data_IF_089546906791
#
_entry.id   IF_089546906791
#
_cell.length_a   1.000
_cell.length_b   1.000
_cell.length_c   1.000
_cell.angle_alpha   90.00
_cell.angle_beta   90.00
_cell.angle_gamma   90.00
#
_symmetry.space_group_name_H-M   'P 1'
#
loop_
_entity.id
_entity.type
_entity.pdbx_description
1 polymer ?
#
# COMPACT_ATOMS: atom_id res chain seq x y z
N UNK A 1 -5.30 -7.15 -25.47
CA UNK A 1 -4.93 -7.15 -24.07
C UNK A 1 -3.38 -6.23 -24.02
N UNK A 2 -3.36 -5.69 -22.93
CA UNK A 2 -1.83 -5.02 -22.54
C UNK A 2 -1.83 -5.57 -21.64
N UNK A 3 -1.11 -6.71 -20.98
CA UNK A 3 -1.01 -7.32 -19.79
C UNK A 3 0.12 -6.46 -18.91
N UNK A 4 1.22 -6.35 -19.43
CA UNK A 4 1.96 -5.60 -18.61
C UNK A 4 1.81 -4.02 -17.83
N UNK A 5 0.88 -3.43 -18.35
CA UNK A 5 -0.18 -2.24 -17.96
C UNK A 5 -1.39 -2.60 -17.17
N UNK A 6 -1.67 -4.02 -16.95
CA UNK A 6 -2.70 -4.33 -16.60
C UNK A 6 -4.31 -3.71 -16.79
N UNK A 7 -3.91 -3.80 -18.48
CA UNK A 7 -5.20 -3.39 -18.93
C UNK A 7 -5.93 -4.19 -20.13
N UNK A 8 -6.96 -4.44 -20.58
CA UNK A 8 -7.58 -5.28 -21.13
C UNK A 8 -8.75 -4.13 -21.94
N UNK A 9 -9.03 -4.71 -23.24
CA UNK A 9 -10.54 -4.02 -23.70
C UNK A 9 -11.39 -4.62 -23.29
N UNK A 10 -12.37 -4.70 -22.58
CA UNK A 10 -13.86 -4.68 -22.47
C UNK A 10 -14.66 -6.15 -23.61
N UNK A 11 -15.16 -7.14 -23.09
CA UNK A 11 -15.77 -8.19 -23.92
C UNK A 11 -17.27 -7.68 -24.40
N UNK A 12 -17.17 -7.52 -25.81
CA UNK A 12 -18.08 -6.90 -26.40
C UNK A 12 -17.79 -5.33 -26.98
N UNK A 13 -16.93 -4.46 -26.36
CA UNK A 13 -16.75 -3.27 -26.74
C UNK A 13 -15.67 -3.29 -27.91
N UNK A 14 -16.70 -2.79 -29.00
CA UNK A 14 -16.23 -2.33 -30.76
C UNK A 14 -14.86 -1.81 -30.39
N UNK A 15 -13.64 -1.98 -31.64
CA UNK A 15 -12.33 -1.34 -31.60
C UNK A 15 -12.45 -1.03 -33.22
N UNK A 16 -11.42 -0.46 -33.73
CA UNK A 16 -10.90 -0.46 -34.97
C UNK A 16 -9.42 -0.19 -34.72
N UNK A 17 -8.40 -0.95 -35.17
CA UNK A 17 -7.36 -0.56 -35.83
C UNK A 17 -6.67 -0.79 -37.21
N UNK A 18 -6.21 0.27 -37.47
CA UNK A 18 -5.77 0.78 -38.95
C UNK A 18 -3.96 1.06 -38.75
N UNK A 19 -3.17 0.98 -39.91
CA UNK A 19 -2.34 1.09 -40.05
C UNK A 19 -1.28 0.74 -41.67
N UNK A 20 -0.34 1.14 -41.75
CA UNK A 20 0.50 1.30 -43.17
C UNK A 20 1.32 -0.01 -42.51
N UNK A 21 1.22 -0.81 -44.23
CA UNK A 21 2.76 -1.73 -43.49
C UNK A 21 3.56 -1.65 -44.62
N UNK A 22 4.95 -1.84 -43.80
CA UNK A 22 5.98 -1.76 -44.88
C UNK A 22 7.01 -2.76 -44.45
N UNK A 23 7.54 -3.46 -45.31
CA UNK A 23 8.26 -4.74 -45.41
C UNK A 23 9.79 -4.34 -46.12
N UNK A 24 10.81 -4.39 -45.34
CA UNK A 24 12.12 -4.25 -46.39
C UNK A 24 12.88 -5.04 -45.31
N UNK A 25 13.58 -6.35 -46.01
CA UNK A 25 14.41 -7.69 -45.44
C UNK A 25 13.29 -8.15 -44.04
N UNK A 26 14.47 -8.01 -43.19
CA UNK A 26 13.72 -8.49 -41.73
C UNK A 26 13.24 -7.51 -40.94
N UNK A 27 12.77 -6.10 -41.41
CA UNK A 27 11.86 -5.46 -40.76
C UNK A 27 10.73 -4.98 -41.27
N UNK A 28 9.51 -4.87 -40.47
CA UNK A 28 8.46 -4.44 -41.05
C UNK A 28 7.62 -3.25 -39.96
N UNK A 29 7.79 -2.42 -40.77
CA UNK A 29 7.24 -1.29 -40.10
C UNK A 29 5.01 -1.07 -40.09
N UNK A 30 5.12 -1.04 -39.33
CA UNK A 30 3.60 -0.45 -38.86
C UNK A 30 3.50 1.04 -38.93
N UNK A 31 3.33 1.74 -39.57
CA UNK A 31 3.19 3.31 -39.69
C UNK A 31 1.81 3.82 -39.45
N UNK A 32 1.21 5.30 -39.38
CA UNK A 32 0.05 5.95 -38.96
C UNK A 32 -0.79 4.33 -37.74
N UNK A 33 -0.07 4.02 -37.22
CA UNK A 33 -1.20 3.27 -36.27
C UNK A 33 -1.62 3.83 -35.44
N UNK A 34 -3.15 3.74 -35.76
CA UNK A 34 -4.27 3.91 -35.30
C UNK A 34 -5.14 2.51 -34.47
N UNK A 35 -5.21 2.95 -33.01
CA UNK A 35 -5.88 1.97 -32.19
C UNK A 35 -7.13 2.70 -31.91
N UNK A 36 -8.13 3.19 -31.92
CA UNK A 36 -9.30 3.63 -31.70
C UNK A 36 -10.97 2.50 -31.28
N UNK A 37 -11.47 2.85 -29.71
CA UNK A 37 -12.00 2.25 -28.96
C UNK A 37 -12.71 3.48 -28.54
N UNK A 38 -14.16 3.73 -27.89
CA UNK A 38 -15.09 4.34 -26.94
C UNK A 38 -14.35 4.85 -25.57
N UNK A 39 -13.44 4.56 -25.18
CA UNK A 39 -12.93 4.65 -24.23
C UNK A 39 -11.29 5.34 -23.94
N UNK A 40 -10.52 4.44 -24.83
CA UNK A 40 -9.10 4.36 -25.36
C UNK A 40 -8.68 4.88 -26.46
N UNK A 41 -7.51 5.33 -27.11
CA UNK A 41 -6.88 5.52 -28.15
C UNK A 41 -5.95 5.50 -28.12
N UNK A 42 -5.25 4.65 -28.73
CA UNK A 42 -3.55 4.97 -29.24
C UNK A 42 -3.20 5.57 -31.11
N UNK A 43 -1.84 6.52 -30.77
CA UNK A 43 -1.59 6.90 -32.53
C UNK A 43 -0.36 6.76 -32.30
N UNK A 44 0.45 6.16 -33.12
CA UNK A 44 1.83 6.09 -33.46
C UNK A 44 2.13 4.67 -34.29
N UNK A 45 3.76 4.54 -34.37
CA UNK A 45 4.21 3.96 -35.13
C UNK A 45 4.90 2.72 -34.56
N UNK A 46 4.72 1.63 -35.07
CA UNK A 46 5.61 0.37 -34.34
C UNK A 46 6.71 -0.43 -35.80
N UNK A 47 8.29 -0.67 -34.99
CA UNK A 47 9.16 -1.42 -36.00
C UNK A 47 9.32 -2.62 -35.50
N UNK A 48 8.99 -3.73 -36.14
CA UNK A 48 9.48 -4.95 -35.57
C UNK A 48 10.52 -5.54 -36.89
N UNK A 49 11.86 -6.17 -36.07
CA UNK A 49 12.96 -7.08 -36.71
C UNK A 49 12.89 -8.49 -36.13
N UNK A 50 12.64 -8.97 -37.68
CA UNK A 50 12.41 -10.87 -37.20
C UNK A 50 10.97 -11.12 -36.84
N UNK A 51 10.08 -10.33 -36.53
CA UNK A 51 8.83 -10.22 -36.02
C UNK A 51 8.80 -10.24 -34.67
N UNK A 52 10.09 -9.54 -34.32
CA UNK A 52 9.89 -9.11 -32.43
C UNK A 52 10.12 -7.96 -32.84
N UNK A 53 9.28 -7.06 -31.54
CA UNK A 53 9.87 -5.74 -31.24
C UNK A 53 10.62 -4.75 -31.68
N UNK A 54 11.28 -4.10 -31.97
CA UNK A 54 12.28 -3.41 -31.51
C UNK A 54 12.09 -2.10 -31.19
N UNK A 55 11.39 -1.63 -31.91
CA UNK A 55 10.37 -0.37 -31.34
C UNK A 55 9.26 0.29 -31.83
N UNK A 56 8.80 1.06 -30.97
CA UNK A 56 7.51 1.80 -30.80
C UNK A 56 7.45 3.25 -30.58
N UNK A 57 6.79 4.07 -31.16
CA UNK A 57 6.67 5.36 -30.74
C UNK A 57 5.21 5.72 -30.99
N UNK A 58 4.52 6.10 -30.02
CA UNK A 58 3.07 6.52 -29.76
C UNK A 58 2.73 7.84 -29.32
N UNK A 59 2.32 8.97 -30.17
CA UNK A 59 2.09 9.94 -29.40
C UNK A 59 1.56 10.34 -28.69
N UNK A 60 0.29 9.45 -28.78
CA UNK A 60 -1.03 9.30 -27.67
C UNK A 60 -1.04 7.88 -27.32
N UNK A 61 -1.13 7.67 -26.02
CA UNK A 61 -2.01 6.96 -25.40
C UNK A 61 -2.75 7.10 -24.59
N UNK A 62 -4.22 6.66 -24.95
CA UNK A 62 -5.28 6.65 -23.80
C UNK A 62 -5.63 4.69 -23.54
N UNK A 63 -5.98 4.79 -22.06
CA UNK A 63 -5.84 3.57 -21.94
C UNK A 63 -7.74 3.50 -21.35
N UNK A 64 -7.61 4.78 -20.61
CA UNK A 64 -8.99 5.31 -19.87
C UNK A 64 -9.15 6.47 -20.79
N UNK A 65 -10.57 6.91 -20.15
CA UNK A 65 -10.59 8.36 -20.08
C UNK A 65 -9.87 9.19 -19.23
N UNK A 66 -9.37 10.35 -20.34
CA UNK A 66 -8.54 11.52 -19.80
C UNK A 66 -7.11 10.77 -19.44
N UNK A 67 -6.57 9.93 -19.96
CA UNK A 67 -5.48 9.54 -20.20
C UNK A 67 -4.95 10.59 -21.31
N UNK A 68 -3.55 11.13 -21.22
CA UNK A 68 -3.07 11.74 -22.12
C UNK A 68 -1.32 11.77 -21.83
N UNK A 69 -0.70 10.56 -22.47
CA UNK A 69 0.60 10.21 -22.09
C UNK A 69 1.17 9.70 -23.75
N UNK A 70 2.55 10.12 -24.12
CA UNK A 70 2.87 9.55 -25.10
C UNK A 70 3.98 8.37 -24.45
N UNK A 71 4.29 7.43 -25.50
CA UNK A 71 5.07 6.69 -24.80
C UNK A 71 5.87 5.80 -25.92
N UNK A 72 7.02 5.72 -25.76
CA UNK A 72 8.26 5.04 -26.50
C UNK A 72 8.82 3.85 -25.46
N UNK A 73 9.02 2.52 -26.85
CA UNK A 73 10.03 1.57 -26.05
C UNK A 73 10.58 0.91 -27.61
N UNK A 74 11.86 0.91 -26.77
CA UNK A 74 13.31 0.58 -28.08
C UNK A 74 13.86 -0.81 -26.66
N UNK A 75 14.16 -1.40 -27.83
CA UNK A 75 14.75 -2.59 -28.09
C UNK A 75 16.47 -2.52 -27.78
N UNK A 76 17.14 -2.93 -26.91
CA UNK A 76 19.05 -2.85 -26.89
C UNK A 76 18.98 -4.54 -26.54
N UNK A 77 19.34 -5.01 -27.05
CA UNK A 77 19.67 -6.43 -26.63
C UNK A 77 18.80 -7.06 -26.26
N UNK A 78 18.80 -7.84 -25.35
CA UNK A 78 18.05 -8.40 -24.52
C UNK A 78 16.75 -7.38 -23.81
N UNK A 79 17.01 -6.53 -23.58
CA UNK A 79 16.37 -5.36 -22.40
C UNK A 79 15.47 -4.31 -23.70
N UNK A 80 14.44 -3.81 -22.50
CA UNK A 80 13.81 -3.07 -23.31
C UNK A 80 13.73 -1.41 -22.71
N UNK A 81 14.07 -0.45 -23.13
CA UNK A 81 13.84 0.41 -22.39
C UNK A 81 12.74 1.24 -22.76
N UNK A 82 11.92 1.95 -22.07
CA UNK A 82 9.71 2.89 -21.87
C UNK A 82 10.10 3.64 -21.33
N UNK A 83 10.03 5.02 -22.14
CA UNK A 83 9.60 6.01 -21.79
C UNK A 83 8.35 6.48 -21.67
N UNK A 84 7.75 7.09 -20.83
CA UNK A 84 6.54 7.40 -20.07
C UNK A 84 6.16 9.10 -20.26
N UNK A 85 5.39 10.13 -21.19
CA UNK A 85 5.83 11.49 -20.56
C UNK A 85 4.19 11.96 -21.24
N UNK A 86 3.29 13.00 -20.49
CA UNK A 86 2.60 13.19 -20.88
C UNK A 86 1.66 14.15 -19.55
N UNK A 87 0.59 14.58 -19.85
CA UNK A 87 -0.15 15.35 -18.86
C UNK A 87 -1.30 14.67 -17.92
N UNK A 88 -1.24 13.46 -17.94
CA UNK A 88 -2.70 12.82 -17.08
C UNK A 88 -2.35 10.99 -17.20
N UNK A 89 -2.59 10.33 -16.34
CA UNK A 89 -2.18 9.07 -16.25
C UNK A 89 -3.31 8.36 -15.02
N UNK A 90 -4.17 7.70 -15.67
CA UNK A 90 -5.09 6.69 -14.67
C UNK A 90 -3.79 5.59 -14.19
N UNK A 91 -3.53 5.69 -13.07
CA UNK A 91 -2.46 4.50 -12.25
C UNK A 91 -3.25 3.63 -11.65
N UNK A 92 -4.80 3.85 -11.53
CA UNK A 92 -5.04 2.40 -10.89
C UNK A 92 -4.87 0.97 -10.99
N UNK A 93 -4.76 0.37 -12.73
CA UNK A 93 -4.88 -0.98 -13.27
C UNK A 93 -3.22 -0.89 -12.65
N UNK A 94 -2.45 -0.15 -12.88
CA UNK A 94 -1.13 -0.06 -12.48
C UNK A 94 -1.01 -0.63 -11.02
N UNK A 95 -1.27 0.64 -10.15
CA UNK A 95 -1.15 -0.14 -8.55
C UNK A 95 -2.13 -1.35 -8.32
N UNK A 96 -3.24 -1.70 -9.18
CA UNK A 96 -3.83 -3.21 -9.29
C UNK A 96 -2.53 -4.28 -8.83
N UNK A 97 -1.69 -3.96 -10.19
CA UNK A 97 -0.86 -5.09 -10.88
C UNK A 97 0.28 -5.32 -9.62
N UNK A 98 0.35 -4.32 -9.49
CA UNK A 98 1.47 -4.03 -8.39
C UNK A 98 1.45 -4.89 -7.23
N UNK A 99 0.13 -4.27 -6.73
CA UNK A 99 -0.42 -4.74 -5.34
C UNK A 99 -0.97 -6.21 -5.17
N UNK A 100 -1.67 -6.72 -6.21
CA UNK A 100 -2.32 -7.89 -5.98
C UNK A 100 -0.91 -8.74 -6.50
N UNK A 101 -1.11 -10.17 -5.41
CA UNK A 101 -0.01 -11.16 -5.39
C UNK A 101 0.80 -11.12 -6.37
N UNK A 102 1.70 -11.22 -6.27
CA UNK A 102 3.58 -11.31 -7.11
C UNK A 102 2.94 -12.81 -8.26
N UNK A 103 1.90 -13.49 -8.71
CA UNK A 103 1.95 -14.22 -9.40
C UNK A 103 1.78 -13.01 -10.28
N UNK A 104 0.73 -12.34 -10.71
CA UNK A 104 0.44 -11.71 -11.82
C UNK A 104 0.74 -10.57 -12.23
N UNK A 105 1.53 -10.16 -11.35
CA UNK A 105 3.01 -8.72 -11.88
C UNK A 105 4.25 -9.49 -12.82
N UNK A 106 4.73 -10.69 -12.79
CA UNK A 106 5.32 -11.05 -13.04
C UNK A 106 5.40 -12.45 -14.32
N UNK A 107 4.04 -12.97 -14.30
CA UNK A 107 4.16 -14.28 -15.21
C UNK A 107 3.83 -12.89 -16.59
N UNK A 108 4.03 -12.20 -16.95
CA UNK A 108 3.52 -11.45 -18.54
C UNK A 108 4.78 -11.20 -18.72
N UNK A 109 5.99 -10.98 -18.12
CA UNK A 109 6.94 -10.26 -18.74
C UNK A 109 8.33 -11.32 -18.75
N UNK A 110 8.71 -11.80 -19.94
CA UNK A 110 9.59 -12.49 -20.38
C UNK A 110 11.01 -12.40 -19.68
N UNK A 111 12.17 -12.81 -19.72
CA UNK A 111 13.45 -13.14 -19.14
C UNK A 111 13.98 -11.83 -19.01
N UNK A 112 13.83 -10.78 -20.14
CA UNK A 112 14.09 -9.65 -20.75
C UNK A 112 13.93 -8.53 -19.65
N UNK A 113 15.37 -7.59 -19.74
CA UNK A 113 15.61 -6.55 -18.47
C UNK A 113 14.43 -5.65 -19.17
N UNK A 114 14.15 -4.49 -18.23
CA UNK A 114 13.14 -3.31 -19.08
C UNK A 114 13.84 -2.33 -17.73
N UNK A 115 13.74 -1.05 -18.28
CA UNK A 115 13.79 0.14 -17.33
C UNK A 115 12.82 0.87 -18.10
N UNK A 116 11.95 1.43 -17.17
CA UNK A 116 11.05 2.72 -17.15
C UNK A 116 11.61 3.78 -16.45
N UNK A 117 11.41 4.92 -17.44
CA UNK A 117 11.28 6.11 -17.19
C UNK A 117 9.97 7.23 -17.56
N UNK A 118 9.30 7.69 -16.32
CA UNK A 118 8.31 8.65 -16.79
C UNK A 118 8.09 9.67 -16.26
N UNK A 119 7.47 10.40 -16.91
CA UNK A 119 7.37 12.11 -16.45
C UNK A 119 6.03 12.85 -16.58
N UNK A 120 5.28 12.51 -15.68
CA UNK A 120 4.19 12.76 -16.10
C UNK A 120 3.22 13.76 -15.40
N UNK A 121 2.55 14.62 -15.22
CA UNK A 121 1.90 16.15 -14.77
C UNK A 121 1.28 15.40 -13.49
N UNK A 122 0.18 14.74 -14.04
CA UNK A 122 -1.30 14.24 -13.05
C UNK A 122 -1.40 12.64 -13.16
N UNK A 123 -1.60 12.19 -11.69
CA UNK A 123 -1.33 10.91 -11.54
C UNK A 123 -2.91 10.53 -10.82
N UNK A 124 -3.73 9.28 -11.26
CA UNK A 124 -5.18 9.10 -10.94
C UNK A 124 -4.97 7.92 -10.32
N UNK A 125 -5.03 8.18 -8.78
CA UNK A 125 -5.34 6.73 -8.12
C UNK A 125 -6.44 5.95 -7.23
N UNK A 126 -6.88 5.57 -6.37
CA UNK A 126 -7.86 5.57 -5.63
C UNK A 126 -8.48 6.50 -4.63
N UNK A 127 -10.02 6.29 -4.62
CA UNK A 127 -10.48 7.09 -3.80
C UNK A 127 -10.24 8.65 -3.92
N UNK A 128 -10.44 9.05 -5.16
CA UNK A 128 -10.30 10.44 -5.95
C UNK A 128 -8.98 11.36 -5.74
N UNK A 129 -8.08 10.22 -5.60
CA UNK A 129 -6.36 10.75 -4.89
C UNK A 129 -5.72 10.89 -6.16
N UNK A 130 -5.36 12.03 -6.25
CA UNK A 130 -4.23 12.87 -7.38
C UNK A 130 -3.28 13.13 -6.96
N UNK A 131 -2.47 12.47 -7.57
CA UNK A 131 -0.63 12.96 -6.96
C UNK A 131 -0.30 13.80 -8.85
N UNK A 132 0.47 14.90 -8.26
CA UNK A 132 0.77 15.81 -9.07
C UNK A 132 2.49 15.62 -9.39
N UNK A 133 3.21 15.89 -10.27
CA UNK A 133 4.59 15.96 -10.60
C UNK A 133 5.57 14.69 -10.36
N UNK A 134 4.69 13.27 -11.43
CA UNK A 134 5.46 12.04 -10.70
C UNK A 134 6.12 12.21 -12.08
N UNK A 135 8.08 11.96 -10.92
CA UNK A 135 9.11 11.25 -11.67
C UNK A 135 9.40 9.91 -11.13
N UNK A 136 9.52 8.58 -12.54
CA UNK A 136 9.60 7.21 -11.77
C UNK A 136 10.93 7.22 -12.86
N UNK A 137 11.33 5.94 -11.80
CA UNK A 137 12.71 5.24 -12.57
C UNK A 137 12.48 4.18 -12.08
N UNK A 138 12.44 3.21 -13.00
CA UNK A 138 12.24 1.60 -12.48
C UNK A 138 13.19 0.60 -13.37
N UNK A 139 13.76 -0.29 -12.53
CA UNK A 139 14.84 -1.18 -13.51
C UNK A 139 14.26 -2.91 -13.19
N UNK A 140 14.04 -3.72 -13.76
CA UNK A 140 14.15 -4.99 -13.24
C UNK A 140 14.46 -6.27 -14.43
N UNK A 141 14.99 -6.72 -14.14
CA UNK A 141 15.16 -8.29 -14.88
C UNK A 141 14.22 -9.58 -14.35
N UNK A 142 13.78 -9.94 -15.22
CA UNK A 142 12.61 -11.47 -14.68
C UNK A 142 11.84 -10.56 -13.47
N UNK A 143 11.79 -11.40 -12.39
CA UNK A 143 11.38 -11.39 -11.23
C UNK A 143 12.23 -10.33 -10.07
N UNK A 144 13.21 -10.08 -11.05
CA UNK A 144 14.09 -9.38 -9.84
C UNK A 144 14.07 -7.47 -10.06
N UNK A 145 13.59 -7.12 -9.16
CA UNK A 145 13.59 -5.42 -9.17
C UNK A 145 15.34 -5.17 -8.50
N UNK A 146 15.14 -4.26 -9.66
CA UNK A 146 17.00 -3.49 -9.67
C UNK A 146 17.03 -2.45 -8.72
N UNK A 147 16.23 -1.70 -9.46
CA UNK A 147 16.13 -0.61 -8.68
C UNK A 147 14.55 0.38 -8.65
N UNK A 148 13.68 1.27 -8.05
CA UNK A 148 12.64 1.70 -8.12
C UNK A 148 12.99 3.34 -7.34
N UNK A 149 12.74 4.39 -8.29
CA UNK A 149 13.04 5.88 -7.27
C UNK A 149 11.60 6.50 -7.65
N UNK A 150 10.83 7.14 -6.95
CA UNK A 150 9.48 8.09 -7.00
C UNK A 150 9.60 9.04 -6.80
N UNK A 151 9.48 10.42 -7.31
CA UNK A 151 8.98 11.84 -6.53
C UNK A 151 7.63 12.47 -7.18
N UNK A 152 6.62 12.62 -6.51
CA UNK A 152 5.69 13.28 -6.81
C UNK A 152 5.03 13.90 -5.60
N UNK A 153 4.35 15.18 -5.51
CA UNK A 153 3.42 15.50 -4.86
C UNK A 153 2.10 15.04 -4.60
N UNK A 154 1.49 14.92 -3.73
CA UNK A 154 0.26 14.67 -2.86
C UNK A 154 -0.70 16.22 -3.56
N UNK A 155 -1.98 15.96 -3.43
CA UNK A 155 -2.85 17.06 -3.51
C UNK A 155 -2.66 18.40 -2.93
N UNK A 156 -2.42 17.82 -1.34
CA UNK A 156 -1.55 18.82 -0.52
C UNK A 156 -0.82 19.78 -0.19
N UNK A 157 0.03 19.60 -2.07
CA UNK A 157 1.71 19.93 -2.42
C UNK A 157 2.34 19.10 -1.41
N UNK A 158 2.81 17.76 -0.39
CA UNK A 158 3.14 17.56 0.36
C UNK A 158 4.26 16.64 -0.47
N UNK A 159 5.37 16.67 -0.40
CA UNK A 159 6.48 15.94 -1.22
C UNK A 159 6.18 14.40 -1.10
N UNK A 160 6.38 13.19 -1.76
CA UNK A 160 6.30 11.76 -1.70
C UNK A 160 7.60 11.48 -2.34
N UNK A 161 8.26 10.69 -2.03
CA UNK A 161 9.57 10.02 -2.01
C UNK A 161 9.69 8.62 -1.90
N UNK A 162 9.66 7.74 -3.15
CA UNK A 162 10.13 6.14 -3.41
C UNK A 162 11.00 5.76 -3.38
N UNK A 163 11.96 5.04 -3.01
CA UNK A 163 13.17 4.34 -2.73
C UNK A 163 13.79 3.03 -2.79
N UNK A 164 13.80 2.42 -3.71
CA UNK A 164 14.27 1.26 -3.93
C UNK A 164 15.30 0.44 -4.78
N UNK A 165 16.44 0.54 -3.45
CA UNK A 165 17.87 0.37 -3.98
C UNK A 165 18.31 -1.13 -4.05
N UNK A 166 19.03 -1.97 -4.78
CA UNK A 166 19.70 -3.19 -4.82
C UNK A 166 21.37 -2.91 -4.74
N UNK A 167 21.74 -3.07 -3.64
CA UNK A 167 23.11 -3.15 -3.56
C UNK A 167 23.83 -4.58 -2.87
N UNK A 168 24.99 -4.47 -3.41
CA UNK A 168 25.76 -6.32 -2.47
C UNK A 168 25.05 -7.25 -2.19
N UNK A 169 23.76 -7.75 -2.89
CA UNK A 169 22.84 -8.53 -2.71
C UNK A 169 22.02 -8.39 -1.43
N UNK A 170 22.03 -7.30 -1.48
CA UNK A 170 20.78 -6.47 0.12
C UNK A 170 19.70 -5.59 -0.55
N UNK A 171 18.86 -5.05 -0.26
CA UNK A 171 17.64 -4.14 -0.90
C UNK A 171 17.11 -3.50 0.28
N UNK A 172 16.75 -2.51 0.11
CA UNK A 172 16.71 -1.35 0.57
C UNK A 172 15.88 -0.58 0.28
N UNK A 173 14.61 -0.70 0.63
CA UNK A 173 13.07 0.37 0.27
C UNK A 173 12.91 1.11 1.43
N UNK A 174 13.07 2.85 1.39
CA UNK A 174 12.77 3.39 2.20
C UNK A 174 10.93 4.15 1.29
N UNK A 175 10.36 5.01 2.11
CA UNK A 175 9.30 5.61 1.70
C UNK A 175 8.98 6.74 2.73
N UNK A 176 8.76 8.39 2.25
CA UNK A 176 8.62 9.03 2.86
C UNK A 176 7.21 10.42 2.31
N UNK A 177 6.76 10.66 3.41
CA UNK A 177 5.91 11.80 2.47
C UNK A 177 5.02 12.37 4.08
N UNK A 178 4.77 13.83 3.66
CA UNK A 178 4.39 14.70 4.71
C UNK A 178 2.43 14.13 4.50
N UNK A 179 2.35 13.45 3.77
CA UNK A 179 0.30 13.37 3.76
C UNK A 179 0.80 11.52 3.53
N UNK A 180 0.52 10.95 4.69
CA UNK A 180 0.27 9.77 4.78
C UNK A 180 -0.98 9.18 4.00
N UNK A 181 -1.93 10.14 4.76
CA UNK A 181 -3.62 9.65 4.18
C UNK A 181 -3.56 9.70 2.84
N UNK A 182 -3.34 10.81 2.48
CA UNK A 182 -2.94 11.00 0.48
C UNK A 182 -2.80 9.30 0.12
N UNK A 183 -1.14 8.99 0.22
CA UNK A 183 -0.82 7.83 -0.07
C UNK A 183 -1.40 6.05 0.30
N UNK A 184 -1.91 6.28 1.17
CA UNK A 184 -2.92 4.95 2.33
C UNK A 184 -3.90 4.76 1.19
N UNK A 185 -4.82 6.10 0.63
CA UNK A 185 -5.91 5.94 -0.38
C UNK A 185 -5.98 5.76 -1.73
N UNK A 186 -4.68 6.86 -2.28
CA UNK A 186 -3.93 6.58 -3.80
C UNK A 186 -3.86 5.41 -4.26
N UNK A 187 -3.27 4.09 -3.61
CA UNK A 187 -2.62 3.18 -2.99
C UNK A 187 -3.82 1.93 -2.85
N UNK A 188 -5.02 2.37 -2.24
CA UNK A 188 -6.05 1.56 -1.68
C UNK A 188 -5.66 0.27 -0.75
N UNK A 189 -4.57 1.26 -0.21
CA UNK A 189 -4.12 0.00 1.39
C UNK A 189 -5.12 0.64 2.61
N UNK A 190 -5.51 1.94 2.61
CA UNK A 190 -6.38 2.36 3.60
C UNK A 190 -6.89 3.62 3.71
N UNK A 191 -8.38 3.90 3.36
CA UNK A 191 -9.09 4.66 3.01
C UNK A 191 -9.49 5.69 4.26
N UNK A 192 -9.20 5.46 5.67
CA UNK A 192 -9.88 6.28 7.05
C UNK A 192 -8.72 7.12 7.46
N UNK A 193 -7.46 7.13 6.92
CA UNK A 193 -6.71 8.12 7.14
C UNK A 193 -6.56 9.41 6.65
N UNK A 194 -6.52 10.75 7.54
CA UNK A 194 -6.01 11.56 6.62
C UNK A 194 -4.98 12.19 6.95
N UNK A 195 -4.74 12.70 6.37
CA UNK A 195 -3.09 13.50 6.90
C UNK A 195 -1.89 12.92 7.42
N UNK A 196 -1.03 13.92 7.76
CA UNK A 196 -0.25 13.05 8.72
C UNK A 196 1.59 12.54 7.97
N UNK A 197 2.48 12.57 8.71
CA UNK A 197 3.94 12.21 7.97
C UNK A 197 3.57 10.59 8.00
N UNK A 198 4.89 10.20 7.45
CA UNK A 198 5.06 8.35 7.03
C UNK A 198 6.02 8.57 6.66
N UNK A 199 6.98 7.78 7.68
CA UNK A 199 8.29 7.09 7.01
C UNK A 199 8.63 5.47 7.04
N UNK A 200 9.02 4.73 6.18
CA UNK A 200 9.03 3.33 6.34
C UNK A 200 10.29 3.13 5.94
N UNK A 201 10.56 2.24 6.20
CA UNK A 201 12.30 1.89 5.88
C UNK A 201 12.45 0.17 6.47
N UNK A 202 12.82 -0.88 5.18
CA UNK A 202 12.89 -1.84 4.99
C UNK A 202 13.78 -2.43 4.54
N UNK A 203 14.86 -3.21 5.05
CA UNK A 203 15.76 -4.13 4.36
C UNK A 203 15.97 -5.51 4.34
N UNK A 204 16.14 -6.32 3.25
CA UNK A 204 16.45 -7.66 3.32
C UNK A 204 17.35 -8.07 2.24
N UNK A 205 17.32 -9.52 2.20
CA UNK A 205 18.22 -9.92 0.99
C UNK A 205 16.85 -9.61 -0.47
N UNK A 206 17.87 -9.49 -1.60
CA UNK A 206 17.75 -8.99 -2.80
C UNK A 206 16.20 -9.74 -3.44
N UNK A 207 16.37 -10.74 -2.90
CA UNK A 207 14.87 -11.68 -3.48
C UNK A 207 14.42 -12.37 -2.41
N UNK A 208 14.61 -12.11 -1.40
CA UNK A 208 13.75 -12.26 0.06
C UNK A 208 13.52 -11.77 0.57
N UNK A 209 12.45 -11.73 2.14
CA UNK A 209 11.51 -11.19 2.55
C UNK A 209 12.23 -9.58 3.38
N UNK A 210 11.74 -8.48 2.87
CA UNK A 210 12.08 -7.44 3.57
C UNK A 210 11.56 -6.87 5.08
N UNK A 211 12.76 -6.59 5.97
CA UNK A 211 11.88 -6.32 7.57
C UNK A 211 12.47 -4.86 8.08
N UNK A 212 11.69 -4.54 8.91
CA UNK A 212 12.10 -2.99 9.26
C UNK A 212 11.37 -2.24 9.86
N UNK A 213 10.65 -1.27 9.78
CA UNK A 213 9.68 -0.06 10.58
C UNK A 213 8.66 0.97 9.58
N UNK A 214 7.85 0.98 10.40
CA UNK A 214 6.66 2.30 9.65
C UNK A 214 6.85 3.10 10.80
N UNK A 215 6.82 4.40 10.83
CA UNK A 215 6.50 5.56 11.88
C UNK A 215 5.73 6.73 10.94
N UNK A 216 4.55 6.63 11.40
CA UNK A 216 3.37 7.88 10.97
C UNK A 216 3.02 8.74 12.47
N UNK A 217 3.01 9.77 11.74
CA UNK A 217 3.12 11.10 12.75
C UNK A 217 1.82 11.85 12.30
N UNK A 218 1.03 12.12 13.52
CA UNK A 218 0.01 13.90 13.55
C UNK A 218 -0.73 13.64 12.22
N UNK A 219 -1.71 12.41 12.15
CA UNK A 219 -2.57 11.74 11.49
C UNK A 219 -3.95 11.95 12.24
N UNK A 220 -5.36 11.81 11.48
CA UNK A 220 -6.56 11.47 11.86
C UNK A 220 -7.16 9.95 11.15
N UNK A 221 -7.73 9.70 12.13
CA UNK A 221 -8.20 8.20 11.91
C UNK A 221 -10.17 9.07 11.86
N UNK A 222 -10.53 8.44 10.65
CA UNK A 222 -11.82 9.73 10.00
C UNK A 222 -12.75 8.44 9.99
N UNK A 223 -13.98 8.40 10.66
CA UNK A 223 -15.37 7.21 10.00
C UNK A 223 -14.93 6.02 10.21
N UNK A 224 -13.73 5.42 10.76
CA UNK A 224 -13.47 4.32 11.23
C UNK A 224 -14.41 3.04 11.43
N UNK A 225 -15.40 2.62 10.89
CA UNK A 225 -16.23 1.42 11.92
C UNK A 225 -15.90 0.35 12.47
N UNK A 226 -14.39 0.08 12.53
CA UNK A 226 -13.63 -0.79 13.28
C UNK A 226 -13.93 -0.10 14.97
N UNK A 227 -13.37 0.97 14.15
CA UNK A 227 -12.83 1.69 16.01
C UNK A 227 -13.89 2.28 16.68
N UNK A 228 -14.98 2.69 15.62
CA UNK A 228 -16.45 2.62 16.20
C UNK A 228 -16.93 1.42 16.96
N UNK A 229 -17.06 0.21 16.59
CA UNK A 229 -17.23 -0.88 17.01
C UNK A 229 -16.38 -1.15 18.47
N UNK A 230 -15.01 -1.04 18.85
CA UNK A 230 -14.48 -1.40 19.72
C UNK A 230 -15.02 -0.07 20.99
N UNK A 231 -15.27 1.21 20.98
CA UNK A 231 -15.48 1.90 21.34
C UNK A 231 -16.70 2.02 22.10
N UNK A 232 -17.61 1.05 21.19
CA UNK A 232 -19.54 0.99 22.02
C UNK A 232 -19.63 -0.14 22.10
N UNK A 233 -18.28 -1.24 22.27
CA UNK A 233 -18.53 -2.50 23.16
C UNK A 233 -18.66 -2.58 24.76
N UNK A 234 -19.85 -3.04 24.99
CA UNK A 234 -20.26 -3.10 26.40
C UNK A 234 -19.62 -4.43 27.05
N UNK A 235 -19.02 -3.92 28.06
CA UNK A 235 -18.40 -5.04 29.11
C UNK A 235 -19.35 -6.18 29.35
N UNK A 236 -19.07 -7.29 29.16
CA UNK A 236 -19.95 -8.48 29.94
C UNK A 236 -19.84 -8.23 31.41
N UNK A 237 -21.27 -8.20 32.22
CA UNK A 237 -21.52 -8.01 33.35
C UNK A 237 -21.64 -6.59 33.81
N UNK A 238 -21.07 -5.22 32.93
CA UNK A 238 -21.62 -3.83 33.00
C UNK A 238 -22.75 -2.97 31.97
N UNK A 239 -23.40 -2.51 32.59
CA UNK A 239 -24.43 -1.91 32.07
C UNK A 239 -23.79 -0.92 30.82
N UNK A 240 -22.73 -0.22 30.90
CA UNK A 240 -22.04 0.21 30.45
C UNK A 240 -21.06 0.43 29.24
N UNK A 241 -21.30 0.93 27.80
CA UNK A 241 -20.58 0.89 26.76
C UNK A 241 -18.92 1.32 27.07
N UNK A 242 -18.28 1.04 26.51
CA UNK A 242 -16.29 1.45 27.11
C UNK A 242 -16.99 3.41 27.14
N UNK A 243 -17.39 3.86 25.95
CA UNK A 243 -17.59 5.22 26.13
C UNK A 243 -17.88 5.74 26.99
N UNK A 244 -19.58 5.02 27.74
CA UNK A 244 -19.65 5.71 28.92
C UNK A 244 -18.98 5.27 30.62
N UNK A 245 -18.29 4.20 30.38
CA UNK A 245 -17.01 4.06 31.52
C UNK A 245 -15.89 4.65 31.05
N UNK A 246 -15.45 5.48 30.08
CA UNK A 246 -14.67 6.61 29.63
C UNK A 246 -14.83 7.67 30.30
N UNK A 247 -15.96 8.25 30.19
CA UNK A 247 -16.58 9.54 31.06
C UNK A 247 -16.54 10.54 30.37
N UNK A 248 -16.59 10.38 28.73
CA UNK A 248 -16.16 11.15 27.82
C UNK A 248 -16.38 10.64 26.46
N UNK A 249 -17.54 11.07 25.63
CA UNK A 249 -17.85 10.51 24.68
C UNK A 249 -17.05 10.83 23.57
N UNK A 250 -16.61 10.03 23.27
CA UNK A 250 -15.17 9.51 22.17
C UNK A 250 -16.33 9.59 20.89
N UNK A 251 -15.38 10.87 20.21
CA UNK A 251 -15.92 11.17 19.17
C UNK A 251 -15.02 10.02 18.23
N UNK A 252 -15.46 9.12 17.52
CA UNK A 252 -14.97 7.96 16.66
C UNK A 252 -15.20 8.84 15.16
N UNK A 253 -16.29 10.08 15.03
CA UNK A 253 -15.77 10.33 13.73
C UNK A 253 -14.74 10.56 13.55
N UNK A 254 -13.78 11.22 14.45
CA UNK A 254 -12.47 11.86 13.81
C UNK A 254 -11.66 11.90 14.57
N UNK A 255 -10.41 10.95 15.03
CA UNK A 255 -9.65 10.41 15.92
C UNK A 255 -8.17 10.66 15.36
N UNK A 256 -7.25 12.16 16.47
CA UNK A 256 -5.93 12.48 15.96
C UNK A 256 -5.43 11.28 17.15
N UNK A 257 -4.28 11.10 16.23
CA UNK A 257 -3.20 9.99 16.57
C UNK A 257 -1.94 10.82 16.28
N UNK A 258 -1.45 10.88 17.34
CA UNK A 258 0.28 11.46 17.85
C UNK A 258 1.19 10.65 16.75
N UNK A 259 1.19 9.35 17.17
CA UNK A 259 2.04 8.33 16.65
C UNK A 259 1.62 6.87 16.29
N UNK A 260 2.04 6.23 14.70
CA UNK A 260 1.71 5.12 14.32
C UNK A 260 3.12 4.68 14.29
N UNK A 261 3.04 3.77 14.86
CA UNK A 261 4.26 2.48 15.05
C UNK A 261 4.45 1.30 14.54
N UNK A 262 4.69 0.14 13.67
CA UNK A 262 5.25 -0.76 13.70
C UNK A 262 6.42 -1.13 13.15
N UNK A 263 6.99 -2.74 13.59
CA UNK A 263 7.51 -3.53 12.84
C UNK A 263 7.18 -4.46 11.40
N UNK A 264 8.03 -4.47 10.95
CA UNK A 264 7.28 -5.21 9.61
C UNK A 264 8.19 -6.31 9.12
N UNK A 265 7.83 -6.92 8.78
CA UNK A 265 8.18 -8.73 8.33
C UNK A 265 7.14 -8.52 6.92
N UNK A 266 7.54 -7.95 6.06
CA UNK A 266 7.53 -8.44 4.20
C UNK A 266 8.12 -9.56 3.23
N UNK A 267 7.01 -10.60 3.08
CA UNK A 267 7.49 -11.68 1.98
C UNK A 267 6.48 -11.46 0.45
N UNK A 268 6.76 -12.76 -0.27
CA UNK A 268 5.81 -12.99 -1.10
C UNK A 268 4.13 -13.29 -0.28
N UNK A 269 3.50 -12.97 -0.51
CA UNK A 269 2.14 -13.50 -0.58
C UNK A 269 1.87 -12.78 1.26
N UNK A 270 2.56 -12.22 1.76
CA UNK A 270 2.33 -12.13 3.24
C UNK A 270 2.96 -10.68 3.73
N UNK A 271 2.21 -10.18 4.76
CA UNK A 271 2.27 -8.77 5.38
C UNK A 271 2.27 -9.70 7.39
N UNK A 272 3.30 -9.26 8.12
CA UNK A 272 3.18 -9.33 9.13
C UNK A 272 3.86 -8.70 9.92
N UNK A 273 3.06 -8.16 11.24
CA UNK A 273 3.70 -6.47 11.95
C UNK A 273 3.80 -6.67 13.38
N UNK A 274 4.66 -6.41 14.35
CA UNK A 274 5.46 -6.73 15.49
C UNK A 274 5.09 -5.09 16.49
N UNK A 275 4.72 -5.28 17.59
CA UNK A 275 5.42 -4.42 18.48
C UNK A 275 4.83 -2.95 17.75
N UNK A 276 3.43 -2.63 17.20
CA UNK A 276 2.55 -2.36 16.82
C UNK A 276 1.64 -1.26 17.59
N UNK A 277 1.91 -0.18 17.51
CA UNK A 277 1.08 0.75 18.64
C UNK A 277 0.50 2.00 17.78
N UNK A 278 -0.30 2.54 17.96
CA UNK A 278 -0.94 3.60 18.01
C UNK A 278 -1.46 4.70 19.21
N UNK A 279 -0.56 5.53 18.95
CA UNK A 279 -1.07 6.94 20.22
C UNK A 279 -1.25 8.14 19.94
N UNK A 280 -2.94 8.09 20.24
CA UNK A 280 -3.38 9.50 20.70
C UNK A 280 -3.21 10.36 21.90
N UNK A 281 -3.92 11.23 22.25
CA UNK A 281 -4.23 12.42 23.45
C UNK A 281 -5.68 11.59 24.51
N UNK A 282 -6.46 11.01 23.73
CA UNK A 282 -7.08 10.37 24.10
C UNK A 282 -7.43 8.95 24.26
N UNK A 283 -6.89 8.07 23.56
CA UNK A 283 -7.08 6.57 23.10
C UNK A 283 -5.83 6.21 22.95
N UNK A 284 -4.98 4.89 23.05
CA UNK A 284 -3.89 4.56 22.30
C UNK A 284 -4.82 2.99 21.75
N UNK A 285 -3.78 2.38 20.91
CA UNK A 285 -4.02 0.96 21.03
C UNK A 285 -2.37 0.05 20.73
N UNK A 286 -2.38 -1.16 21.25
CA UNK A 286 -1.41 -2.05 20.31
C UNK A 286 -2.26 -2.66 19.59
N UNK A 287 -0.97 -3.58 19.06
CA UNK A 287 -1.61 -4.59 17.60
C UNK A 287 -0.31 -5.31 17.03
N UNK A 288 -0.21 -6.39 16.95
CA UNK A 288 0.29 -7.70 16.29
C UNK A 288 -0.24 -8.98 15.93
N UNK A 289 0.65 -9.31 14.81
CA UNK A 289 -0.05 -10.80 13.83
C UNK A 289 0.47 -10.50 12.53
N UNK A 290 -0.59 -11.21 11.86
CA UNK A 290 -0.24 -11.51 10.43
C UNK A 290 -1.43 -10.13 10.03
N UNK A 291 -1.39 -9.66 8.89
CA UNK A 291 -2.04 -8.30 8.53
C UNK A 291 -2.69 -9.42 7.01
N UNK A 292 -2.04 -9.59 6.69
CA UNK A 292 -2.70 -10.69 5.56
C UNK A 292 -1.38 -12.34 5.34
N UNK A 293 -1.56 -12.96 4.97
CA UNK A 293 -1.42 -14.42 4.69
C UNK A 293 -1.34 -14.90 3.42
N UNK A 294 -0.88 -15.81 2.29
CA UNK A 294 -0.78 -16.20 1.37
C UNK A 294 -2.65 -16.42 0.29
N UNK A 295 -3.14 -16.97 1.24
CA UNK A 295 -4.79 -17.24 1.30
C UNK A 295 -5.66 -15.76 1.67
N UNK A 296 -5.19 -14.49 2.04
CA UNK A 296 -5.47 -13.46 2.23
C UNK A 296 -6.42 -13.60 3.57
N UNK A 297 -5.75 -14.38 4.12
CA UNK A 297 -6.01 -14.00 5.83
C UNK A 297 -5.71 -13.64 6.50
N UNK A 298 -6.72 -12.59 7.58
CA UNK A 298 -5.66 -11.71 8.55
C UNK A 298 -5.69 -12.73 9.89
N UNK A 299 -4.73 -12.68 10.94
CA UNK A 299 -4.94 -12.78 11.91
C UNK A 299 -4.24 -11.69 12.91
N UNK A 300 -4.71 -10.71 13.41
CA UNK A 300 -4.36 -9.29 14.53
C UNK A 300 -4.91 -9.34 16.01
N UNK A 301 -4.20 -8.96 16.64
CA UNK A 301 -4.40 -9.21 18.04
C UNK A 301 -3.97 -7.60 18.47
N UNK A 302 -4.86 -7.22 19.48
CA UNK A 302 -5.01 -5.93 19.79
C UNK A 302 -5.50 -5.57 20.88
N UNK A 303 -4.81 -4.54 22.02
CA UNK A 303 -5.22 -4.13 23.49
C UNK A 303 -5.79 -2.26 22.88
N UNK A 304 -6.78 -1.94 22.86
CA UNK A 304 -7.55 -0.62 23.21
C UNK A 304 -7.05 0.19 24.92
N UNK A 305 -6.50 0.98 24.86
CA UNK A 305 -6.28 1.33 25.65
C UNK A 305 -6.45 3.19 25.96
N UNK A 306 -7.35 3.80 27.29
CA UNK A 306 -7.75 5.00 27.36
C UNK A 306 -6.31 6.02 28.03
N UNK A 307 -6.13 7.05 27.25
CA UNK A 307 -4.79 7.55 27.59
C UNK A 307 -5.12 7.62 28.97
N UNK A 308 -5.84 7.76 29.94
CA UNK A 308 -5.46 7.74 31.56
C UNK A 308 -4.52 6.94 32.09
N UNK A 309 -4.43 5.75 31.58
CA UNK A 309 -3.84 4.11 31.61
C UNK A 309 -1.98 4.75 30.92
N UNK A 310 -1.86 5.26 29.76
CA UNK A 310 -1.00 5.55 29.34
C UNK A 310 0.53 5.87 29.70
N UNK A 311 -0.03 7.18 31.04
CA UNK A 311 1.24 7.51 31.61
C UNK A 311 2.21 7.15 32.63
N UNK A 312 2.14 5.85 32.59
CA UNK A 312 3.17 4.80 33.27
C UNK A 312 4.01 3.54 32.08
N UNK A 313 3.63 3.45 31.01
CA UNK A 313 4.23 2.33 29.81
C UNK A 313 5.31 2.87 28.95
N UNK A 314 5.25 4.75 29.26
CA UNK A 314 6.62 5.20 28.29
C UNK A 314 7.86 4.87 28.80
N UNK A 315 8.13 4.72 30.31
CA UNK A 315 9.10 5.05 30.88
C UNK A 315 10.15 3.91 30.83
N UNK A 316 9.70 2.79 30.12
CA UNK A 316 10.46 1.37 30.13
C UNK A 316 10.36 0.56 28.87
N UNK A 317 10.62 0.82 27.76
CA UNK A 317 10.31 0.25 26.60
C UNK A 317 11.86 0.24 26.16
N UNK A 318 12.46 -0.85 26.17
CA UNK A 318 13.63 -1.29 25.38
C UNK A 318 12.96 -2.98 25.30
N UNK A 319 12.32 -2.94 24.32
CA UNK A 319 12.22 -4.27 24.16
C UNK A 319 11.65 -5.54 24.63
N UNK A 320 10.20 -5.56 24.97
CA UNK A 320 9.20 -6.63 25.36
C UNK A 320 7.69 -7.20 24.90
N UNK A 321 8.19 -8.50 24.64
CA UNK A 321 7.22 -9.88 25.21
C UNK A 321 7.52 -9.65 27.02
N UNK A 322 6.99 -10.83 27.69
CA UNK A 322 6.37 -10.45 28.56
C UNK A 322 6.40 -10.13 30.10
N UNK A 323 7.14 -8.96 30.32
CA UNK A 323 6.80 -8.13 31.37
C UNK A 323 5.81 -6.95 31.58
N UNK A 324 4.72 -6.86 31.71
CA UNK A 324 4.36 -5.56 32.65
C UNK A 324 4.10 -6.05 34.37
N UNK A 325 4.71 -5.61 35.02
CA UNK A 325 4.83 -6.31 36.61
C UNK A 325 5.70 -5.78 37.42
N UNK A 326 5.30 -4.04 37.51
CA UNK A 326 5.44 -3.49 38.66
C UNK A 326 5.10 -2.30 38.60
N UNK A 327 3.86 -2.15 39.12
CA UNK A 327 3.27 -0.98 39.80
C UNK A 327 1.89 -1.00 40.12
N UNK A 328 2.03 -0.24 41.67
CA UNK A 328 1.08 -0.71 43.04
C UNK A 328 -0.14 0.58 42.38
N UNK A 329 -1.18 -0.04 42.82
CA UNK A 329 -2.41 0.65 42.91
C UNK A 329 -2.87 1.82 41.27
N UNK A 330 -4.52 0.92 40.90
CA UNK A 330 -5.42 1.30 40.05
C UNK A 330 -5.26 0.57 38.72
N UNK A 331 -6.01 -0.46 38.40
CA UNK A 331 -5.75 -1.10 37.18
C UNK A 331 -6.22 -0.22 36.09
N UNK A 332 -5.58 -0.88 35.09
CA UNK A 332 -5.30 -0.46 33.60
C UNK A 332 -6.52 -1.12 33.16
N UNK A 333 -7.25 -0.45 32.04
CA UNK A 333 -8.89 -0.83 31.58
C UNK A 333 -8.21 -0.70 30.32
N UNK A 334 -7.98 -2.41 29.74
CA UNK A 334 -7.39 -2.31 28.57
C UNK A 334 -8.47 -3.79 27.79
N UNK A 335 -8.98 -3.11 26.69
CA UNK A 335 -10.09 -3.75 25.72
C UNK A 335 -8.99 -4.40 24.88
N UNK A 336 -8.93 -6.17 24.88
CA UNK A 336 -8.44 -6.69 24.10
C UNK A 336 -9.40 -7.22 23.07
N UNK A 337 -8.74 -7.23 21.32
CA UNK A 337 -9.87 -7.37 20.27
C UNK A 337 -8.68 -8.17 19.32
N UNK A 338 -9.32 -9.34 18.54
CA UNK A 338 -8.79 -9.78 17.45
C UNK A 338 -9.63 -9.55 16.02
N UNK A 339 -8.83 -9.17 15.19
CA UNK A 339 -9.87 -9.01 14.03
C UNK A 339 -9.04 -10.72 13.01
N UNK A 340 -10.12 -11.58 12.55
CA UNK A 340 -9.46 -13.07 11.98
C UNK A 340 -10.51 -12.79 10.86
N UNK A 341 -10.03 -13.57 9.96
CA UNK A 341 -10.74 -13.63 8.53
C UNK A 341 -9.65 -13.97 7.40
N UNK A 342 -10.80 -13.11 6.28
CA UNK A 342 -10.68 -12.48 4.79
C UNK A 342 -10.19 -11.22 5.49
N UNK A 343 -8.61 -10.69 4.93
CA UNK A 343 -8.04 -9.40 5.02
C UNK A 343 -9.06 -8.44 4.63
N UNK A 344 -9.25 -8.38 3.66
CA UNK A 344 -10.44 -7.25 3.35
C UNK A 344 -11.96 -6.98 3.59
N UNK A 345 -12.24 -7.73 4.50
CA UNK A 345 -13.47 -8.36 5.58
C UNK A 345 -13.41 -8.92 6.67
N UNK A 346 -12.61 -8.94 7.32
CA UNK A 346 -12.18 -9.28 8.42
C UNK A 346 -13.46 -9.19 9.44
N UNK A 347 -13.64 -10.16 10.33
CA UNK A 347 -14.47 -10.38 11.33
C UNK A 347 -13.59 -9.76 13.18
N UNK A 348 -14.22 -8.92 13.73
CA UNK A 348 -13.66 -8.19 15.18
C UNK A 348 -14.50 -8.87 15.90
N UNK A 349 -13.41 -9.94 16.88
CA UNK A 349 -13.91 -10.10 18.08
C UNK A 349 -13.57 -9.15 19.35
N UNK A 350 -14.50 -8.80 20.52
CA UNK A 350 -14.39 -7.64 21.33
C UNK A 350 -14.16 -8.79 23.01
N UNK A 351 -12.84 -8.74 23.56
CA UNK A 351 -12.85 -9.56 24.82
C UNK A 351 -13.07 -8.70 25.60
N UNK A 352 -14.10 -8.39 26.17
CA UNK A 352 -14.53 -6.92 27.67
C UNK A 352 -14.17 -7.80 28.56
N UNK A 353 -14.04 -9.07 28.94
CA UNK A 353 -13.47 -9.32 30.54
C UNK A 353 -11.95 -9.38 30.58
N UNK A 354 -10.98 -8.37 29.74
CA UNK A 354 -9.83 -8.27 29.90
C UNK A 354 -9.89 -7.20 30.53
N UNK A 355 -10.34 -6.91 31.70
CA UNK A 355 -10.11 -5.87 32.73
C UNK A 355 -8.60 -6.32 33.14
N UNK A 356 -7.38 -5.55 33.18
CA UNK A 356 -6.14 -5.91 33.78
C UNK A 356 -6.18 -6.40 35.11
N UNK A 357 -6.70 -7.62 35.36
CA UNK A 357 -6.51 -8.20 37.25
C UNK A 357 -5.07 -8.12 37.48
N UNK A 358 -4.88 -7.55 38.62
CA UNK A 358 -3.72 -7.58 39.12
C UNK A 358 -2.84 -9.36 38.88
N UNK A 359 -1.41 -9.13 38.10
CA UNK A 359 -0.36 -10.16 39.04
C UNK A 359 -0.46 -11.71 38.70
N UNK A 360 -1.48 -12.20 39.20
CA UNK A 360 -1.83 -13.37 39.33
C UNK A 360 -3.00 -14.64 38.48
N UNK A 361 -3.87 -13.76 37.50
CA UNK A 361 -5.32 -14.45 37.34
C UNK A 361 -5.01 -14.62 35.57
N UNK A 362 -3.38 -14.10 34.96
CA UNK A 362 -3.73 -14.40 33.58
C UNK A 362 -3.70 -15.55 32.70
N UNK A 363 -3.49 -16.83 33.58
CA UNK A 363 -3.48 -18.57 32.91
C UNK A 363 -5.25 -18.68 32.43
N UNK A 364 -5.67 -17.62 33.09
CA UNK A 364 -7.61 -18.26 32.85
C UNK A 364 -8.37 -18.14 31.76
N UNK A 365 -7.66 -16.79 31.06
CA UNK A 365 -8.38 -15.58 29.85
C UNK A 365 -7.64 -15.56 28.65
N UNK A 366 -6.64 -15.99 28.36
CA UNK A 366 -5.99 -15.70 27.10
C UNK A 366 -6.76 -16.63 26.32
N UNK A 367 -7.20 -16.34 24.83
CA UNK A 367 -8.23 -16.68 23.84
C UNK A 367 -7.01 -18.09 23.82
N UNK A 368 -7.73 -19.13 23.27
CA UNK A 368 -7.57 -20.20 22.60
C UNK A 368 -7.57 -20.32 21.33
#
# INVERSE_FOLDING_TARGET
DIPWAGWSKGAGIPAKVAFNMAKSGSTTTLSDFALDGKSFSIDGNVTLVNGALSAARFSKVALNRGDDVAVSVKRAGKSYAVDVSGASLDARSLIKQFTSDVDTATKGAGSDAISVSADVASLTGFHDEVLSNLKLEYSAAGSRVNGLNVTAAASSGAPITINNTTSEGGRVLRVKSADAGAILRFLNVYEHMEGGAITLSLSGAADGPMKGQVDARNFYVVNEPKLASIVSTTPAGDTRSLNEAVKGNIDTSRVQFERGFAEIDKGSGYLRLANGLLRGPRIGTTFQGTLYDPNNNMDMTGTFMPVYGLNRIFGELPLFGPLLGNGRDRGLIGVTYRLRGNANKPTLNVNPLSVVAPGIFRSIFEYR
#
